data_IF_767654582155
#
_entry.id   IF_767654582155
#
_cell.length_a   1.000
_cell.length_b   1.000
_cell.length_c   1.000
_cell.angle_alpha   90.00
_cell.angle_beta   90.00
_cell.angle_gamma   90.00
#
_symmetry.space_group_name_H-M   'P 1'
#
loop_
_entity.id
_entity.type
_entity.pdbx_description
1 polymer ?
#
# COMPACT_ATOMS: atom_id res chain seq x y z
N UNK A 1 6.93 0.70 -24.65
CA UNK A 1 7.21 -0.65 -24.04
C UNK A 1 7.59 -0.38 -22.88
N UNK A 2 6.72 -0.41 -21.74
CA UNK A 2 6.97 -0.77 -20.84
C UNK A 2 6.89 -2.39 -19.92
N UNK A 3 7.86 -2.42 -19.23
CA UNK A 3 8.21 -3.76 -18.63
C UNK A 3 7.27 -4.46 -17.56
N UNK A 4 6.83 -5.37 -17.44
CA UNK A 4 5.54 -5.97 -16.53
C UNK A 4 6.29 -6.61 -15.15
N UNK A 5 7.60 -6.15 -14.19
CA UNK A 5 7.65 -6.34 -13.38
C UNK A 5 7.51 -6.67 -12.04
N UNK A 6 6.53 -4.93 -11.87
CA UNK A 6 6.60 -4.10 -10.69
C UNK A 6 5.35 -5.05 -9.79
N UNK A 7 4.77 -5.67 -10.02
CA UNK A 7 4.32 -6.58 -9.08
C UNK A 7 3.89 -7.99 -9.24
N UNK A 8 4.28 -8.87 -9.07
CA UNK A 8 4.46 -10.13 -9.13
C UNK A 8 4.68 -11.00 -7.58
N UNK A 9 3.30 -11.49 -7.14
CA UNK A 9 3.20 -11.80 -5.53
C UNK A 9 4.27 -12.99 -5.51
N UNK A 10 4.23 -13.56 -6.51
CA UNK A 10 5.27 -15.49 -6.11
C UNK A 10 6.71 -14.06 -6.20
N UNK A 11 6.93 -13.56 -7.08
CA UNK A 11 8.35 -12.78 -6.66
C UNK A 11 8.68 -12.20 -5.30
N UNK A 12 7.39 -11.97 -4.42
CA UNK A 12 7.73 -11.56 -2.94
C UNK A 12 9.04 -12.25 -2.09
N UNK A 13 9.02 -13.32 -2.78
CA UNK A 13 9.50 -14.45 -1.88
C UNK A 13 11.46 -14.29 -2.61
N UNK A 14 12.00 -14.50 -3.35
CA UNK A 14 13.11 -14.27 -4.49
C UNK A 14 13.84 -13.00 -4.75
N UNK A 15 14.15 -11.56 -4.38
CA UNK A 15 14.85 -10.87 -4.65
C UNK A 15 14.51 -9.77 -3.76
N UNK A 16 15.33 -9.47 -2.85
CA UNK A 16 15.82 -8.64 -1.86
C UNK A 16 14.25 -7.93 -0.83
N UNK A 17 13.99 -8.46 0.57
CA UNK A 17 12.67 -7.67 0.92
C UNK A 17 13.24 -6.43 0.86
N UNK A 18 12.43 -5.33 0.87
CA UNK A 18 12.54 -3.98 1.02
C UNK A 18 13.40 -3.91 1.94
N UNK A 19 14.68 -3.07 1.96
CA UNK A 19 15.85 -2.44 3.04
C UNK A 19 15.03 -1.46 3.85
N UNK A 20 13.60 -0.61 3.47
CA UNK A 20 12.60 -0.07 3.79
C UNK A 20 11.24 -0.33 4.16
N UNK A 21 10.73 0.19 5.07
CA UNK A 21 9.24 -0.08 5.55
C UNK A 21 8.60 0.26 4.51
N UNK A 22 7.32 -0.60 4.52
CA UNK A 22 6.97 -0.73 2.94
C UNK A 22 5.39 -0.90 3.62
N UNK A 23 3.91 -0.23 3.57
CA UNK A 23 2.68 -1.08 3.44
C UNK A 23 1.57 -0.41 1.99
N UNK A 24 1.05 -1.39 2.17
CA UNK A 24 0.11 -2.25 0.83
C UNK A 24 -0.90 -2.67 1.05
N UNK A 25 -2.00 -1.25 0.97
CA UNK A 25 -3.79 -1.54 1.38
C UNK A 25 -4.24 -2.01 -0.48
N UNK A 26 -4.82 -3.53 -0.80
CA UNK A 26 -5.74 -3.54 -1.57
C UNK A 26 -7.00 -3.21 -1.14
N UNK A 27 -7.99 -2.58 -1.93
CA UNK A 27 -9.54 -2.49 -1.87
C UNK A 27 -9.96 -2.77 -3.37
N UNK A 28 -11.02 -3.80 -2.98
CA UNK A 28 -12.03 -4.15 -4.51
C UNK A 28 -13.44 -3.26 -4.10
N UNK A 29 -13.13 -2.77 -5.54
CA UNK A 29 -14.69 -2.03 -6.24
C UNK A 29 -15.15 -1.06 -5.64
N UNK A 30 -13.69 -0.15 -5.76
CA UNK A 30 -13.40 1.13 -5.39
C UNK A 30 -12.36 1.78 -6.74
N UNK A 31 -13.18 3.35 -6.97
CA UNK A 31 -12.45 3.88 -7.81
C UNK A 31 -11.07 4.77 -7.23
N UNK A 32 -10.01 5.03 -7.86
CA UNK A 32 -8.87 5.10 -7.29
C UNK A 32 -9.01 6.38 -6.64
N UNK A 33 -9.79 7.47 -7.05
CA UNK A 33 -10.18 9.04 -5.66
C UNK A 33 -10.96 8.70 -4.88
N UNK A 34 -11.86 7.80 -5.02
CA UNK A 34 -12.61 7.30 -4.23
C UNK A 34 -11.30 6.23 -2.75
N UNK A 35 -10.52 5.61 -3.15
CA UNK A 35 -9.99 4.71 -2.09
C UNK A 35 -8.88 5.80 -1.68
N UNK A 36 -8.35 6.87 -2.56
CA UNK A 36 -7.57 7.76 -1.78
C UNK A 36 -8.06 8.95 -0.87
N UNK A 37 -9.21 9.14 -1.46
CA UNK A 37 -9.83 9.74 -0.03
C UNK A 37 -10.27 8.80 1.22
N UNK A 38 -10.85 8.00 0.89
CA UNK A 38 -11.02 6.62 2.10
C UNK A 38 -10.02 6.23 3.25
N UNK A 39 -8.66 6.39 2.59
CA UNK A 39 -7.49 6.22 2.70
C UNK A 39 -6.80 7.82 3.47
N UNK A 40 -7.14 8.84 3.41
CA UNK A 40 -6.81 9.98 3.61
C UNK A 40 -5.82 10.41 2.86
N UNK A 41 -5.28 10.16 2.05
CA UNK A 41 -4.04 10.51 1.23
C UNK A 41 -4.20 11.84 0.36
N UNK A 42 -3.52 12.61 0.75
CA UNK A 42 -3.45 14.07 -0.37
C UNK A 42 -2.67 13.54 -1.37
N UNK A 43 -2.98 14.37 -2.97
CA UNK A 43 -2.38 13.90 -4.09
C UNK A 43 -0.93 15.00 -4.18
N UNK A 44 -1.10 15.44 -2.78
CA UNK A 44 0.34 16.86 -2.22
C UNK A 44 1.39 17.09 -1.55
N UNK A 45 2.88 16.17 -1.90
CA UNK A 45 3.74 16.78 -2.08
C UNK A 45 4.54 17.85 -0.80
N UNK A 46 3.66 17.42 0.62
CA UNK A 46 4.63 17.70 1.61
C UNK A 46 4.43 16.50 2.79
N UNK A 47 5.50 15.83 2.91
CA UNK A 47 6.00 15.31 4.37
C UNK A 47 4.91 14.51 5.28
N UNK A 48 4.23 13.52 5.11
CA UNK A 48 5.01 12.09 5.31
C UNK A 48 4.28 10.94 4.05
N UNK A 49 4.97 9.92 3.48
CA UNK A 49 4.42 9.20 2.82
C UNK A 49 4.35 9.41 1.18
N UNK A 50 4.89 8.78 -0.04
CA UNK A 50 4.54 8.99 -1.15
C UNK A 50 3.43 8.00 -1.18
N UNK A 51 2.61 8.23 -2.01
CA UNK A 51 1.06 6.59 -2.00
C UNK A 51 1.10 6.80 -3.77
N UNK A 52 1.72 5.89 -4.29
CA UNK A 52 1.06 5.27 -5.51
C UNK A 52 0.12 4.52 -4.97
N UNK A 53 -0.84 4.90 -6.34
CA UNK A 53 -2.18 3.57 -6.66
C UNK A 53 -2.07 3.29 -7.91
N UNK A 54 -2.22 2.13 -7.69
CA UNK A 54 -3.11 1.35 -9.20
C UNK A 54 -3.80 0.55 -8.78
N UNK A 55 -4.89 0.87 -10.52
CA UNK A 55 -6.21 -0.78 -10.31
C UNK A 55 -5.94 -1.58 -11.21
N UNK A 56 -5.99 -2.72 -10.59
CA UNK A 56 -5.76 -4.06 -11.51
C UNK A 56 -7.06 -5.08 -11.07
N UNK A 57 -7.55 -5.82 -12.09
CA UNK A 57 -8.78 -6.29 -11.91
C UNK A 57 -9.63 -6.01 -10.53
N UNK A 58 -10.07 -4.85 -10.75
CA UNK A 58 -11.22 -4.74 -10.12
C UNK A 58 -10.81 -4.31 -8.25
N UNK A 59 -9.38 -4.32 -8.45
CA UNK A 59 -8.65 -3.83 -7.05
C UNK A 59 -7.31 -2.40 -7.35
N UNK A 60 -7.77 -1.76 -6.16
CA UNK A 60 -7.17 -0.67 -6.07
C UNK A 60 -6.06 -0.81 -5.23
N UNK A 61 -4.97 -0.93 -5.21
CA UNK A 61 -4.05 -1.13 -4.22
C UNK A 61 -3.21 0.58 -4.19
N UNK A 62 -3.17 0.62 -2.88
CA UNK A 62 -2.32 2.21 -2.09
C UNK A 62 -1.10 1.63 -1.17
N UNK A 63 0.13 1.72 -2.19
CA UNK A 63 1.48 1.53 -1.69
C UNK A 63 2.08 3.20 -0.92
N UNK A 64 2.22 2.48 0.27
CA UNK A 64 2.91 3.40 1.09
C UNK A 64 4.73 3.16 1.37
N UNK A 65 5.59 4.15 0.63
CA UNK A 65 6.76 4.04 1.04
C UNK A 65 7.52 4.96 2.40
N UNK A 66 8.17 3.63 3.05
CA UNK A 66 8.36 4.37 4.51
C UNK A 66 7.13 5.05 5.42
N UNK A 67 5.74 3.73 4.62
CA UNK A 67 4.95 4.50 6.15
C UNK A 67 3.87 3.13 6.40
N UNK A 68 2.89 3.03 7.48
CA UNK A 68 2.33 2.45 7.89
C UNK A 68 0.75 2.36 7.98
N UNK A 69 0.31 3.70 7.47
CA UNK A 69 -0.91 4.46 7.50
C UNK A 69 -1.90 3.25 7.21
N UNK A 70 -1.68 2.38 6.02
CA UNK A 70 -2.91 1.37 5.19
C UNK A 70 -3.02 0.04 6.55
N UNK A 71 -2.27 0.03 7.66
CA UNK A 71 -2.58 -0.85 8.34
C UNK A 71 -3.50 -0.72 9.87
N UNK A 72 -3.41 0.85 9.73
CA UNK A 72 -4.45 0.94 10.66
C UNK A 72 -5.60 0.80 10.76
N UNK A 73 -5.88 -0.06 11.88
CA UNK A 73 -7.78 -0.40 11.81
C UNK A 73 -8.40 0.55 11.81
N UNK A 74 -8.46 1.95 11.22
CA UNK A 74 -9.68 3.12 11.27
C UNK A 74 -9.43 3.59 9.92
N UNK A 75 -8.40 3.36 9.10
CA UNK A 75 -8.41 3.13 7.44
C UNK A 75 -8.60 2.35 7.13
N UNK A 76 -8.36 1.14 7.46
CA UNK A 76 -8.58 -0.33 6.96
C UNK A 76 -10.61 -0.46 6.95
N UNK A 77 -11.04 0.07 8.53
CA UNK A 77 -12.30 0.65 8.73
C UNK A 77 -12.79 1.12 7.30
N UNK A 78 -12.19 2.60 7.38
CA UNK A 78 -12.64 3.44 6.03
C UNK A 78 -12.75 2.64 4.61
N UNK A 79 -11.50 2.31 4.24
CA UNK A 79 -11.61 1.48 2.82
C UNK A 79 -12.60 0.47 2.94
N UNK A 80 -12.55 -0.72 4.30
CA UNK A 80 -13.68 -1.44 4.35
C UNK A 80 -15.19 -1.39 4.13
N UNK A 81 -15.60 0.17 3.94
CA UNK A 81 -16.96 0.57 4.49
C UNK A 81 -17.89 -0.29 2.78
N UNK A 82 -18.73 -0.45 3.07
CA UNK A 82 -19.36 -1.70 1.78
C UNK A 82 -18.74 -2.24 0.79
N UNK A 83 -17.37 -2.73 1.22
CA UNK A 83 -15.96 -3.28 0.18
C UNK A 83 -15.21 -4.11 0.75
N UNK A 84 -14.72 -4.86 0.20
CA UNK A 84 -13.62 -6.03 0.91
C UNK A 84 -12.31 -5.37 0.69
N UNK A 85 -11.51 -5.09 1.61
CA UNK A 85 -10.32 -4.26 2.28
C UNK A 85 -9.02 -5.37 3.11
N UNK A 86 -7.76 -5.58 2.72
CA UNK A 86 -6.68 -6.02 3.14
C UNK A 86 -5.40 -5.06 3.11
N UNK A 87 -4.21 -5.12 3.99
CA UNK A 87 -3.31 -4.66 3.94
C UNK A 87 -2.10 -5.71 4.41
N UNK A 88 -1.16 -5.51 4.18
CA UNK A 88 0.62 -5.88 4.44
C UNK A 88 1.00 -4.74 4.66
N UNK A 89 1.36 -4.84 6.01
CA UNK A 89 2.84 -4.06 6.00
C UNK A 89 4.04 -4.71 7.29
N UNK A 90 5.28 -4.40 6.06
CA UNK A 90 6.51 -4.92 6.35
C UNK A 90 7.18 -3.57 7.19
N UNK A 91 7.82 -4.36 8.05
CA UNK A 91 8.60 -2.93 8.86
C UNK A 91 10.05 -3.63 8.64
N UNK A 92 10.46 -2.86 8.90
CA UNK A 92 12.43 -3.12 8.42
C UNK A 92 13.14 -2.35 10.04
N UNK A 93 12.61 -2.80 11.07
CA UNK A 93 13.13 -2.95 11.99
C UNK A 93 14.66 -3.75 12.20
N UNK A 94 15.57 -3.22 11.13
CA UNK A 94 16.90 -3.95 11.15
C UNK A 94 17.33 -3.81 13.13
N UNK A 95 16.96 -4.98 13.83
CA UNK A 95 17.62 -5.27 15.17
C UNK A 95 18.66 -4.75 14.91
N UNK A 96 19.24 -3.35 15.55
CA UNK A 96 20.71 -3.21 15.85
C UNK A 96 20.91 -4.09 17.23
N UNK A 97 21.01 -5.20 17.47
CA UNK A 97 21.38 -5.84 18.70
C UNK A 97 22.83 -5.16 19.03
N UNK A 98 22.66 -4.27 19.81
CA UNK A 98 23.92 -3.81 20.56
C UNK A 98 24.53 -4.83 21.92
#
# INVERSE_FOLDING_TARGET
>A
MFSSTWFDPANLWSEALPSEALCLAGVHGLAINEALTRFDASQSTRTTTLVVADERDGWVFLAEHNGFHGSLPEVLAGLSNGTVAAAVYWNVDSLLTR
#
